data_IF_466370638356
#
_entry.id   IF_466370638356
#
_cell.length_a   1.000
_cell.length_b   1.000
_cell.length_c   1.000
_cell.angle_alpha   90.00
_cell.angle_beta   90.00
_cell.angle_gamma   90.00
#
_symmetry.space_group_name_H-M   'P 1'
#
loop_
_entity.id
_entity.type
_entity.pdbx_description
1 polymer ?
#
# COMPACT_ATOMS: atom_id res chain seq x y z
N UNK A 1 -5.19 -14.36 -5.89
CA UNK A 1 -5.89 -13.85 -5.32
C UNK A 1 -5.08 -12.89 -4.03
N UNK A 2 -4.55 -12.24 -4.50
CA UNK A 2 -3.85 -11.15 -3.58
C UNK A 2 -4.53 -10.79 -2.60
N UNK A 3 -3.88 -11.55 -0.90
CA UNK A 3 -4.63 -11.02 0.29
C UNK A 3 -4.27 -9.72 0.50
N UNK A 4 -5.30 -8.91 0.71
CA UNK A 4 -5.04 -7.05 1.19
C UNK A 4 -4.69 -7.42 3.06
N UNK A 5 -4.83 -8.47 3.70
CA UNK A 5 -5.07 -8.42 5.16
C UNK A 5 -3.59 -8.08 5.48
N UNK A 6 -2.44 -7.84 4.74
CA UNK A 6 -0.91 -7.75 5.29
C UNK A 6 -0.61 -6.35 4.64
N UNK A 7 -1.37 -5.45 4.29
CA UNK A 7 -1.29 -3.96 3.65
C UNK A 7 -2.28 -2.77 4.41
N UNK A 8 -2.24 -1.90 4.98
CA UNK A 8 -2.34 -0.80 5.92
C UNK A 8 -2.24 0.45 5.32
N UNK A 9 -3.53 1.36 5.18
CA UNK A 9 -2.87 2.48 4.45
C UNK A 9 -3.09 3.48 5.74
N UNK A 10 -1.91 3.97 5.92
CA UNK A 10 -1.77 5.44 7.16
C UNK A 10 -1.67 6.10 6.99
N UNK A 11 -1.77 7.47 7.20
CA UNK A 11 -1.66 8.91 7.54
C UNK A 11 -0.23 9.22 7.30
N UNK A 12 -0.18 9.67 6.46
CA UNK A 12 1.53 10.39 6.52
C UNK A 12 1.32 11.42 7.97
N UNK A 13 2.23 11.47 8.70
CA UNK A 13 2.29 12.40 9.72
C UNK A 13 2.62 14.11 8.97
N UNK A 14 2.36 14.01 7.67
CA UNK A 14 3.09 15.64 7.33
C UNK A 14 1.53 16.74 7.12
N UNK A 15 1.38 17.28 8.59
CA UNK A 15 0.14 18.17 8.39
C UNK A 15 0.14 19.12 7.34
N UNK A 16 0.85 19.25 5.77
CA UNK A 16 0.48 20.21 5.09
C UNK A 16 -0.48 18.98 4.22
N UNK A 17 -0.89 17.96 3.90
CA UNK A 17 -1.25 17.12 3.15
C UNK A 17 -1.69 15.48 3.64
N UNK A 18 -3.06 15.44 4.14
CA UNK A 18 -3.47 13.82 4.49
C UNK A 18 -3.25 13.03 3.21
N UNK A 19 -2.38 12.82 3.22
CA UNK A 19 -1.82 11.95 2.47
C UNK A 19 -2.13 10.19 2.65
N UNK A 20 -2.49 9.50 2.10
CA UNK A 20 -2.00 7.81 2.96
C UNK A 20 -1.37 7.21 2.30
N UNK A 21 -0.06 6.73 3.33
CA UNK A 21 1.07 5.84 2.82
C UNK A 21 0.17 4.18 3.16
N UNK A 22 0.45 3.93 1.67
CA UNK A 22 0.26 2.50 1.56
C UNK A 22 1.36 1.39 2.13
N UNK A 23 1.11 0.84 3.36
CA UNK A 23 2.42 0.10 3.95
C UNK A 23 2.27 -0.90 3.68
N UNK A 24 3.17 -2.09 3.57
CA UNK A 24 2.98 -3.53 3.67
C UNK A 24 3.65 -4.04 5.50
N UNK A 25 2.78 -4.24 5.96
CA UNK A 25 2.95 -4.59 7.32
C UNK A 25 3.86 -6.12 7.59
N UNK A 26 4.06 -6.83 6.14
CA UNK A 26 4.56 -7.80 6.19
C UNK A 26 6.21 -7.84 6.35
N UNK A 27 6.82 -6.98 5.30
CA UNK A 27 8.06 -6.13 5.56
C UNK A 27 8.25 -4.62 5.99
N UNK A 28 6.91 -4.25 6.19
CA UNK A 28 7.14 -3.01 6.97
C UNK A 28 7.17 -2.28 5.65
N UNK A 29 7.45 -2.44 4.74
CA UNK A 29 7.86 -1.53 3.51
C UNK A 29 6.91 -0.35 3.35
N UNK A 30 7.10 0.63 2.55
CA UNK A 30 6.17 1.84 2.32
C UNK A 30 6.31 1.58 0.86
N UNK A 31 4.99 1.07 0.11
CA UNK A 31 4.77 1.30 -1.19
C UNK A 31 4.38 2.18 -1.85
N UNK A 32 3.69 2.74 -2.00
CA UNK A 32 2.93 3.91 -2.37
C UNK A 32 2.15 5.03 -1.67
N UNK A 33 2.27 6.28 -1.87
CA UNK A 33 1.19 7.09 -1.52
C UNK A 33 -0.35 7.16 -2.09
N UNK A 34 -1.07 7.22 -1.21
CA UNK A 34 -2.71 7.13 -1.96
C UNK A 34 -2.94 8.68 -1.88
N UNK A 35 -2.94 9.39 -2.84
CA UNK A 35 -3.30 10.70 -2.96
C UNK A 35 -5.36 10.66 -3.06
N UNK A 36 -5.86 12.02 -2.58
CA UNK A 36 -7.03 12.15 -3.53
C UNK A 36 -6.93 12.07 -4.94
N UNK A 37 -7.47 11.24 -5.55
CA UNK A 37 -7.99 10.64 -6.79
C UNK A 37 -7.06 9.15 -7.35
N UNK A 38 -6.20 8.95 -6.36
CA UNK A 38 -5.72 7.32 -7.00
C UNK A 38 -7.57 6.45 -6.62
N UNK A 39 -6.58 5.43 -7.61
CA UNK A 39 -8.45 4.09 -7.45
C UNK A 39 -7.59 3.57 -6.74
N UNK A 40 -8.69 2.29 -5.99
CA UNK A 40 -8.80 1.40 -5.56
C UNK A 40 -8.07 0.33 -6.38
N UNK A 41 -8.35 0.23 -7.66
CA UNK A 41 -7.48 -0.61 -8.44
C UNK A 41 -6.41 -0.38 -8.83
N UNK A 42 -5.62 0.96 -8.35
CA UNK A 42 -3.77 1.09 -8.70
C UNK A 42 -3.49 0.49 -7.04
N UNK A 43 -4.62 0.78 -6.20
CA UNK A 43 -3.52 0.20 -4.92
C UNK A 43 -3.25 -1.06 -4.54
N UNK A 44 -4.47 -1.65 -5.25
CA UNK A 44 -3.82 -3.17 -5.07
C UNK A 44 -3.58 -3.60 -6.37
N UNK A 45 -3.19 -3.14 -7.90
CA UNK A 45 -2.01 -3.63 -8.42
C UNK A 45 -0.89 -3.44 -7.85
N UNK A 46 -0.30 -1.91 -6.76
CA UNK A 46 0.47 -2.18 -6.64
C UNK A 46 1.11 -3.17 -5.20
N UNK A 47 0.37 -3.72 -4.79
CA UNK A 47 0.41 -4.73 -3.46
C UNK A 47 0.66 -6.01 -4.02
N UNK A 48 -0.46 -6.25 -5.38
CA UNK A 48 -0.16 -7.57 -6.43
C UNK A 48 1.43 -7.51 -6.75
N UNK A 49 1.80 -6.67 -7.37
CA UNK A 49 3.28 -6.05 -8.01
C UNK A 49 4.73 -6.63 -6.81
N UNK A 50 4.29 -6.27 -5.49
CA UNK A 50 4.98 -5.90 -4.34
C UNK A 50 4.63 -7.70 -3.93
N UNK A 51 3.77 -8.15 -4.06
CA UNK A 51 3.42 -9.71 -3.50
C UNK A 51 4.77 -10.40 -4.83
N UNK A 52 4.82 -10.23 -5.58
CA UNK A 52 4.68 -11.12 -6.85
C UNK A 52 6.97 -11.04 -6.96
N UNK A 53 6.98 -9.57 -6.47
CA UNK A 53 8.53 -9.23 -6.30
C UNK A 53 9.03 -10.08 -5.15
N UNK A 54 8.54 -9.71 -4.04
CA UNK A 54 9.05 -10.05 -2.59
C UNK A 54 8.64 -11.37 -1.62
N UNK A 55 7.49 -11.68 -3.09
CA UNK A 55 6.93 -13.68 -2.52
C UNK A 55 5.95 -13.43 -1.03
N UNK A 56 5.75 -12.14 -0.74
CA UNK A 56 4.97 -11.99 0.22
C UNK A 56 3.26 -12.19 -0.43
N UNK A 57 2.48 -13.16 0.68
CA UNK A 57 1.11 -13.45 0.57
C UNK A 57 0.64 -14.68 -0.20
N UNK A 58 1.86 -15.51 -0.22
CA UNK A 58 1.91 -16.84 -0.70
C UNK A 58 0.92 -17.58 0.10
#
# INVERSE_FOLDING_TARGET
MTNLFNYELRVADDSAKPDLALICLECGEHLCDAEHGDSLHSLVATCEDHAEASGHGR
#
